data_IF_232039888586
#
_entry.id   IF_232039888586
#
_cell.length_a   1.000
_cell.length_b   1.000
_cell.length_c   1.000
_cell.angle_alpha   90.00
_cell.angle_beta   90.00
_cell.angle_gamma   90.00
#
_symmetry.space_group_name_H-M   'P 1'
#
loop_
_entity.id
_entity.type
_entity.pdbx_description
1 polymer ?
#
# COMPACT_ATOMS: atom_id res chain seq x y z
N UNK A 1 -13.86 -15.24 -33.78
CA UNK A 1 -15.68 -15.84 -34.04
C UNK A 1 -15.59 -17.28 -34.98
N UNK A 2 -16.94 -18.22 -34.07
CA UNK A 2 -17.09 -19.40 -34.45
C UNK A 2 -18.64 -19.57 -34.99
N UNK A 3 -18.76 -20.91 -35.76
CA UNK A 3 -20.24 -21.43 -35.57
C UNK A 3 -20.07 -22.82 -35.20
N UNK A 4 -21.16 -22.73 -34.34
CA UNK A 4 -21.71 -24.14 -34.10
C UNK A 4 -21.68 -25.21 -34.59
N UNK A 5 -21.98 -26.65 -34.71
CA UNK A 5 -22.72 -27.47 -35.19
C UNK A 5 -24.00 -27.28 -36.07
N UNK A 6 -24.55 -26.46 -35.63
CA UNK A 6 -26.12 -25.61 -35.69
C UNK A 6 -26.19 -24.57 -36.91
N UNK A 7 -25.71 -23.99 -37.42
CA UNK A 7 -24.79 -23.26 -37.97
C UNK A 7 -24.88 -21.80 -37.42
N UNK A 8 -25.45 -22.13 -36.11
CA UNK A 8 -25.14 -20.80 -35.60
C UNK A 8 -24.05 -19.56 -35.29
N UNK A 9 -23.69 -18.48 -34.97
CA UNK A 9 -23.04 -17.69 -34.85
C UNK A 9 -22.97 -17.19 -33.55
N UNK A 10 -21.49 -17.63 -32.58
CA UNK A 10 -20.96 -17.75 -31.32
C UNK A 10 -19.86 -16.95 -31.12
N UNK A 11 -19.64 -16.29 -29.52
CA UNK A 11 -18.25 -15.90 -29.64
C UNK A 11 -17.70 -16.61 -27.92
N UNK A 12 -16.49 -17.34 -28.49
CA UNK A 12 -16.23 -18.45 -27.64
C UNK A 12 -15.73 -17.65 -26.32
N UNK A 13 -15.77 -18.18 -25.10
CA UNK A 13 -16.15 -17.98 -23.87
C UNK A 13 -16.95 -17.20 -23.61
N UNK A 14 -18.14 -16.13 -24.55
CA UNK A 14 -19.37 -15.15 -23.79
C UNK A 14 -20.50 -16.67 -23.87
N UNK A 15 -21.57 -15.79 -23.29
CA UNK A 15 -22.86 -16.34 -23.05
C UNK A 15 -23.54 -16.64 -24.12
N UNK A 16 -24.90 -16.84 -24.08
CA UNK A 16 -25.95 -17.23 -25.03
C UNK A 16 -26.70 -15.77 -24.48
N UNK A 17 -26.83 -14.97 -25.67
CA UNK A 17 -27.44 -13.38 -25.71
C UNK A 17 -28.44 -13.54 -24.65
N UNK A 18 -29.38 -12.50 -23.95
CA UNK A 18 -30.27 -12.69 -23.07
C UNK A 18 -31.69 -12.44 -23.95
N UNK A 19 -31.57 -11.52 -24.97
CA UNK A 19 -32.86 -11.96 -26.05
C UNK A 19 -33.06 -13.72 -26.36
N UNK A 20 -31.78 -14.35 -26.96
CA UNK A 20 -32.35 -15.81 -27.35
C UNK A 20 -32.44 -16.55 -26.27
N UNK A 21 -32.03 -16.04 -25.22
CA UNK A 21 -32.71 -17.10 -23.51
C UNK A 21 -33.72 -16.79 -23.57
N UNK A 22 -34.35 -15.38 -23.31
CA UNK A 22 -35.98 -15.21 -23.36
C UNK A 22 -36.82 -15.88 -24.44
N UNK A 23 -36.10 -15.73 -25.33
CA UNK A 23 -37.13 -16.57 -26.91
C UNK A 23 -37.67 -17.74 -26.69
N UNK A 24 -35.69 -18.38 -25.98
CA UNK A 24 -36.41 -20.02 -25.49
C UNK A 24 -37.35 -20.36 -24.75
N UNK A 25 -37.22 -19.69 -23.20
CA UNK A 25 -38.47 -19.74 -22.30
C UNK A 25 -39.53 -19.21 -22.66
N UNK A 26 -39.96 -17.98 -23.54
CA UNK A 26 -41.23 -17.80 -23.80
C UNK A 26 -41.85 -18.85 -24.66
N UNK A 27 -40.80 -19.68 -25.36
CA UNK A 27 -41.42 -20.53 -26.71
C UNK A 27 -42.07 -22.05 -25.49
N UNK A 28 -41.00 -22.07 -24.26
CA UNK A 28 -41.66 -23.05 -23.32
C UNK A 28 -42.68 -22.97 -22.59
N UNK A 29 -42.83 -21.88 -22.17
CA UNK A 29 -44.12 -21.76 -21.54
C UNK A 29 -45.66 -21.28 -22.16
N UNK A 30 -45.24 -20.74 -23.66
CA UNK A 30 -46.21 -20.81 -25.01
C UNK A 30 -46.71 -22.61 -24.98
N UNK A 31 -45.87 -24.06 -24.80
CA UNK A 31 -46.02 -25.20 -25.20
C UNK A 31 -46.65 -25.73 -24.11
N UNK A 32 -46.64 -24.89 -23.06
CA UNK A 32 -47.30 -25.34 -21.68
C UNK A 32 -46.38 -26.06 -20.61
N UNK A 33 -44.94 -25.50 -20.60
CA UNK A 33 -44.04 -25.78 -19.75
C UNK A 33 -44.31 -25.04 -18.39
N UNK A 34 -44.40 -25.73 -17.30
CA UNK A 34 -44.77 -25.15 -16.16
C UNK A 34 -43.53 -24.79 -15.06
N UNK A 35 -43.62 -22.90 -14.65
CA UNK A 35 -42.66 -22.69 -14.32
C UNK A 35 -42.27 -23.08 -13.10
N UNK A 36 -43.37 -23.83 -12.23
CA UNK A 36 -43.04 -24.36 -10.92
C UNK A 36 -42.57 -25.70 -10.57
N UNK A 37 -43.40 -26.62 -11.13
CA UNK A 37 -42.51 -27.73 -11.45
C UNK A 37 -41.55 -27.75 -12.30
N UNK A 38 -40.96 -26.63 -13.13
CA UNK A 38 -39.89 -26.96 -14.25
C UNK A 38 -40.44 -28.16 -14.94
N UNK A 39 -41.33 -28.37 -15.55
CA UNK A 39 -42.49 -28.99 -16.61
C UNK A 39 -42.05 -28.49 -17.77
N UNK A 40 -41.39 -29.05 -18.60
CA UNK A 40 -41.56 -29.16 -20.40
C UNK A 40 -42.12 -30.22 -21.04
N UNK A 41 -43.27 -30.26 -21.33
CA UNK A 41 -43.89 -31.26 -22.02
C UNK A 41 -42.85 -31.13 -23.70
N UNK A 42 -42.29 -30.64 -24.17
CA UNK A 42 -41.61 -31.27 -25.68
C UNK A 42 -40.14 -31.93 -25.31
N UNK A 43 -39.75 -32.42 -26.36
CA UNK A 43 -38.40 -32.96 -26.47
C UNK A 43 -37.36 -31.75 -26.55
N UNK A 44 -36.47 -31.72 -25.93
CA UNK A 44 -34.91 -31.18 -25.54
C UNK A 44 -34.12 -30.61 -26.91
N UNK A 45 -34.06 -31.34 -27.76
CA UNK A 45 -33.56 -32.09 -29.14
C UNK A 45 -34.44 -30.81 -30.07
N UNK A 46 -35.38 -31.25 -30.23
CA UNK A 46 -36.32 -30.21 -31.16
C UNK A 46 -36.24 -28.77 -30.90
N UNK A 47 -36.45 -28.81 -29.31
CA UNK A 47 -36.30 -26.95 -29.01
C UNK A 47 -34.96 -26.59 -29.66
N UNK A 48 -34.04 -27.52 -29.07
CA UNK A 48 -32.73 -26.78 -29.56
C UNK A 48 -32.33 -26.57 -30.66
N UNK A 49 -33.10 -27.65 -31.48
CA UNK A 49 -32.18 -27.30 -33.42
C UNK A 49 -33.31 -25.98 -33.47
N UNK A 50 -34.20 -25.85 -33.20
CA UNK A 50 -35.43 -23.93 -33.66
C UNK A 50 -34.21 -23.20 -33.16
N UNK A 51 -33.61 -23.39 -32.38
CA UNK A 51 -33.09 -21.90 -31.82
C UNK A 51 -31.43 -22.09 -31.60
N UNK A 52 -31.02 -22.97 -32.57
CA UNK A 52 -29.92 -23.04 -33.63
C UNK A 52 -29.00 -23.42 -32.13
N UNK A 53 -29.20 -24.11 -30.95
CA UNK A 53 -28.20 -24.37 -29.44
C UNK A 53 -28.44 -25.71 -29.43
N UNK A 54 -27.69 -26.39 -28.52
CA UNK A 54 -28.11 -27.78 -27.84
C UNK A 54 -29.01 -28.08 -27.26
N UNK A 55 -29.59 -29.22 -27.41
CA UNK A 55 -31.01 -29.27 -26.94
C UNK A 55 -30.77 -29.41 -24.82
N UNK A 56 -29.64 -29.92 -24.31
CA UNK A 56 -28.86 -29.65 -23.38
C UNK A 56 -28.99 -27.94 -22.87
N UNK A 57 -28.48 -27.16 -23.84
CA UNK A 57 -28.30 -25.99 -23.33
C UNK A 57 -29.76 -25.10 -23.77
N UNK A 58 -30.44 -25.70 -24.01
CA UNK A 58 -32.17 -25.23 -24.15
C UNK A 58 -32.78 -25.13 -22.49
N UNK A 59 -32.60 -26.44 -22.34
CA UNK A 59 -33.10 -27.32 -21.20
C UNK A 59 -32.17 -26.74 -19.67
N UNK A 60 -30.87 -26.26 -19.83
CA UNK A 60 -29.94 -25.43 -19.31
C UNK A 60 -30.33 -24.39 -18.57
N UNK A 61 -31.02 -23.36 -19.56
CA UNK A 61 -31.78 -21.89 -19.97
C UNK A 61 -33.06 -21.92 -19.07
N UNK A 62 -33.73 -22.92 -19.19
CA UNK A 62 -35.24 -23.19 -18.65
C UNK A 62 -34.86 -23.58 -17.01
N UNK A 63 -34.21 -24.44 -16.88
CA UNK A 63 -34.20 -25.12 -15.92
C UNK A 63 -32.94 -23.63 -14.67
N UNK A 64 -32.46 -22.90 -15.37
CA UNK A 64 -32.38 -21.58 -14.58
C UNK A 64 -33.25 -20.50 -14.44
N UNK A 65 -33.84 -20.52 -15.99
CA UNK A 65 -35.25 -19.25 -15.23
C UNK A 65 -36.59 -19.52 -14.44
N UNK A 66 -36.97 -21.05 -13.99
CA UNK A 66 -36.98 -21.29 -13.14
C UNK A 66 -36.81 -21.42 -12.07
N UNK A 67 -35.50 -21.61 -11.71
CA UNK A 67 -34.90 -21.49 -10.16
C UNK A 67 -34.72 -19.51 -9.93
N UNK A 68 -34.23 -18.95 -10.91
CA UNK A 68 -33.83 -17.56 -11.10
C UNK A 68 -34.50 -16.45 -11.07
N UNK A 69 -35.63 -16.95 -11.87
CA UNK A 69 -37.09 -16.63 -12.17
C UNK A 69 -36.89 -15.01 -13.40
N UNK A 70 -35.05 -15.00 -13.76
CA UNK A 70 -34.71 -14.11 -14.92
C UNK A 70 -33.82 -14.70 -15.81
N UNK A 71 -33.85 -14.65 -17.26
CA UNK A 71 -33.00 -15.06 -18.00
C UNK A 71 -31.60 -14.03 -18.23
N UNK A 72 -31.58 -12.80 -17.33
CA UNK A 72 -30.09 -11.91 -17.15
C UNK A 72 -28.78 -13.04 -16.85
N UNK A 73 -27.86 -12.59 -17.21
CA UNK A 73 -26.92 -12.84 -16.74
C UNK A 73 -26.31 -12.41 -15.72
N UNK A 74 -26.19 -13.07 -14.64
CA UNK A 74 -26.06 -13.17 -13.50
C UNK A 74 -24.22 -12.30 -13.69
N UNK A 75 -24.04 -11.20 -12.98
CA UNK A 75 -22.56 -11.26 -12.78
C UNK A 75 -22.02 -12.03 -12.59
N UNK A 76 -20.99 -12.39 -13.32
CA UNK A 76 -20.06 -13.71 -13.15
C UNK A 76 -19.40 -12.59 -11.75
N UNK A 77 -19.84 -13.12 -10.26
CA UNK A 77 -19.03 -12.88 -9.24
C UNK A 77 -17.74 -14.20 -9.48
N UNK A 78 -16.99 -13.89 -10.22
CA UNK A 78 -15.91 -14.71 -10.85
C UNK A 78 -14.96 -14.22 -9.36
N UNK A 79 -14.30 -15.12 -8.27
CA UNK A 79 -13.64 -14.73 -7.42
C UNK A 79 -13.95 -15.70 -6.15
N UNK A 80 -13.38 -16.31 -5.54
CA UNK A 80 -13.42 -16.70 -4.17
C UNK A 80 -14.01 -15.60 -3.74
N UNK A 81 -14.43 -15.50 -2.03
CA UNK A 81 -14.82 -14.83 -1.22
C UNK A 81 -13.82 -14.00 -1.12
N UNK A 82 -13.36 -12.54 -0.59
CA UNK A 82 -12.35 -11.79 -0.68
C UNK A 82 -11.70 -12.66 0.75
N UNK A 83 -10.47 -12.94 0.90
CA UNK A 83 -9.99 -13.74 2.04
C UNK A 83 -9.52 -13.63 3.19
N UNK A 84 -9.54 -12.14 3.31
CA UNK A 84 -9.67 -11.26 4.30
C UNK A 84 -10.72 -10.53 4.69
N UNK A 85 -11.16 -10.37 5.72
CA UNK A 85 -12.36 -9.96 6.54
C UNK A 85 -11.26 -8.06 6.95
N UNK A 86 -12.67 -7.52 7.00
CA UNK A 86 -12.80 -6.03 7.32
C UNK A 86 -11.44 -6.13 8.63
N UNK A 87 -11.63 -6.23 9.36
CA UNK A 87 -10.80 -6.61 10.76
C UNK A 87 -8.94 -6.85 10.27
N UNK A 88 -8.95 -8.02 9.39
CA UNK A 88 -7.50 -7.71 9.02
C UNK A 88 -7.06 -6.91 8.33
N UNK A 89 -8.26 -6.24 7.45
CA UNK A 89 -7.21 -5.02 6.63
C UNK A 89 -6.79 -3.94 7.88
N UNK A 90 -8.06 -3.89 8.91
CA UNK A 90 -7.39 -2.63 9.84
C UNK A 90 -6.50 -3.26 10.23
N UNK A 91 -6.01 -4.38 10.63
CA UNK A 91 -4.20 -5.11 11.37
C UNK A 91 -3.53 -4.36 10.44
N UNK A 92 -3.52 -4.97 9.11
CA UNK A 92 -2.93 -4.67 8.14
C UNK A 92 -2.14 -3.23 7.88
N UNK A 93 -2.98 -2.69 8.13
CA UNK A 93 -3.27 -1.09 7.54
C UNK A 93 -2.29 -0.52 9.40
N UNK A 94 -2.60 -0.39 10.68
CA UNK A 94 -2.54 -0.47 11.64
C UNK A 94 -0.98 -0.82 11.51
N UNK A 95 -0.29 -2.09 11.20
CA UNK A 95 1.05 -2.56 11.10
C UNK A 95 1.27 -1.94 10.14
N UNK A 96 1.01 -1.48 9.01
CA UNK A 96 2.05 -0.47 8.00
C UNK A 96 1.82 0.77 8.29
N UNK A 97 0.82 1.37 9.18
CA UNK A 97 1.21 2.59 9.85
C UNK A 97 1.85 3.24 10.36
N UNK A 98 2.12 1.85 12.28
CA UNK A 98 3.14 2.12 12.78
C UNK A 98 4.30 1.92 12.16
N UNK A 99 4.66 0.73 11.71
CA UNK A 99 6.07 0.41 10.66
C UNK A 99 5.54 -0.01 9.51
N UNK A 100 5.97 1.46 8.66
CA UNK A 100 6.22 0.74 6.97
C UNK A 100 7.00 -0.07 6.30
N UNK A 101 7.98 -0.79 6.90
CA UNK A 101 8.72 -1.48 6.70
C UNK A 101 7.95 -2.88 6.77
N UNK A 102 7.30 -3.07 7.73
CA UNK A 102 6.61 -4.57 7.98
C UNK A 102 6.61 -5.44 6.99
N UNK A 103 7.46 -6.47 6.98
CA UNK A 103 7.28 -7.34 6.00
C UNK A 103 5.95 -8.27 5.80
N UNK A 104 5.85 -8.45 4.54
CA UNK A 104 4.64 -8.99 4.17
C UNK A 104 4.61 -10.55 5.31
N UNK A 105 5.70 -11.43 5.01
CA UNK A 105 5.67 -12.62 5.86
C UNK A 105 5.18 -12.36 7.61
N UNK A 106 5.79 -11.49 7.99
CA UNK A 106 5.71 -11.09 9.51
C UNK A 106 3.84 -10.61 9.84
N UNK A 107 3.58 -9.77 8.49
CA UNK A 107 1.92 -9.63 8.72
C UNK A 107 1.32 -10.86 8.42
N UNK A 108 1.34 -11.55 7.52
CA UNK A 108 1.41 -12.89 7.04
C UNK A 108 1.04 -14.26 8.93
N UNK A 109 1.66 -13.86 9.31
CA UNK A 109 1.63 -15.04 10.63
C UNK A 109 1.05 -14.08 12.06
N UNK A 110 1.18 -12.12 11.85
CA UNK A 110 0.39 -11.45 13.20
C UNK A 110 -1.13 -11.85 12.39
N UNK A 111 -1.27 -12.20 11.11
CA UNK A 111 -3.21 -12.34 10.53
C UNK A 111 -3.06 -14.18 10.91
N UNK A 112 -2.38 -14.65 10.60
CA UNK A 112 -2.00 -16.57 11.45
C UNK A 112 -2.79 -16.54 12.59
N UNK A 113 -1.96 -15.78 13.40
CA UNK A 113 -2.32 -15.44 14.88
C UNK A 113 -4.03 -15.00 15.68
N UNK A 114 -4.02 -13.91 14.86
CA UNK A 114 -5.27 -13.39 15.19
C UNK A 114 -6.65 -13.27 14.35
N UNK A 115 -6.36 -14.24 13.32
CA UNK A 115 -7.27 -14.33 12.72
C UNK A 115 -7.66 -15.76 12.01
N UNK A 116 -8.47 -16.08 11.29
CA UNK A 116 -9.01 -17.38 10.84
C UNK A 116 -9.11 -17.71 9.41
N UNK A 117 -7.97 -18.38 9.39
CA UNK A 117 -7.30 -19.19 8.21
C UNK A 117 -6.58 -20.68 8.15
N UNK A 118 -7.54 -21.47 8.34
CA UNK A 118 -7.18 -22.92 8.27
C UNK A 118 -6.80 -23.34 7.41
N UNK A 119 -6.25 -23.02 6.11
CA UNK A 119 -5.24 -23.49 5.07
C UNK A 119 -4.01 -22.09 4.89
N UNK A 120 -3.60 -21.49 5.59
CA UNK A 120 -3.02 -20.13 5.54
C UNK A 120 -3.14 -19.12 4.36
N UNK A 121 -2.48 -17.62 4.57
CA UNK A 121 -2.64 -16.21 3.93
C UNK A 121 -1.28 -16.75 3.26
N UNK A 122 -1.68 -16.43 1.89
CA UNK A 122 -0.42 -15.96 0.90
C UNK A 122 0.23 -15.06 0.92
N UNK A 123 1.77 -14.76 1.07
CA UNK A 123 2.32 -13.58 0.63
C UNK A 123 1.68 -12.17 -0.22
N UNK A 124 1.23 -12.78 -1.20
CA UNK A 124 0.83 -12.33 -2.47
C UNK A 124 -0.78 -12.02 -2.43
N UNK A 125 -1.82 -12.45 -1.35
CA UNK A 125 -2.49 -12.05 -1.17
C UNK A 125 -2.46 -10.69 -0.17
N UNK A 126 -1.91 -10.23 0.56
CA UNK A 126 -1.29 -9.57 1.85
C UNK A 126 -0.52 -8.24 0.74
N UNK A 127 0.27 -8.58 0.15
CA UNK A 127 1.01 -7.57 -1.01
C UNK A 127 -0.21 -7.19 -1.81
N UNK A 128 -0.78 -7.65 -2.50
CA UNK A 128 -2.23 -6.96 -3.39
C UNK A 128 -3.35 -6.13 -2.41
N UNK A 129 -3.29 -6.70 -0.54
CA UNK A 129 -3.81 -6.19 -0.17
C UNK A 129 -3.90 -4.72 0.05
N UNK A 130 -2.30 -4.78 0.84
CA UNK A 130 -1.59 -3.46 0.50
C UNK A 130 -1.72 -2.43 -0.12
N UNK A 131 -1.22 -2.93 -1.75
CA UNK A 131 -1.34 -2.02 -2.81
C UNK A 131 -3.02 -2.09 -2.85
N UNK A 132 -4.03 -2.38 -2.71
CA UNK A 132 -5.51 -1.93 -3.04
C UNK A 132 -6.66 -1.94 -2.69
N UNK A 133 -6.49 -2.29 -1.44
CA UNK A 133 -7.41 -2.57 -0.38
C UNK A 133 -7.63 -2.15 1.22
N UNK A 134 -6.54 -1.18 1.34
CA UNK A 134 -6.23 -0.58 2.46
C UNK A 134 -7.19 0.74 2.63
N UNK A 135 -7.60 1.59 3.45
CA UNK A 135 -8.83 2.47 3.41
C UNK A 135 -8.18 4.09 3.09
N UNK A 136 -6.72 4.04 3.76
CA UNK A 136 -5.92 5.08 3.03
C UNK A 136 -5.02 5.00 1.91
N UNK A 137 -5.64 4.10 0.76
CA UNK A 137 -5.49 4.40 -0.24
C UNK A 137 -3.62 3.68 -0.81
N UNK A 138 -3.26 3.93 -2.16
CA UNK A 138 -2.31 3.02 -2.87
C UNK A 138 -1.22 3.44 -2.31
N UNK A 139 -0.79 2.38 -1.35
CA UNK A 139 0.76 2.62 -0.31
C UNK A 139 2.01 1.92 -1.48
N UNK A 140 2.62 3.38 -1.93
CA UNK A 140 3.64 3.35 -3.09
C UNK A 140 4.65 3.26 -2.89
N UNK A 141 6.01 3.12 -2.94
CA UNK A 141 7.19 3.40 -2.74
C UNK A 141 7.58 4.95 -2.66
N UNK A 142 6.89 5.39 -3.18
CA UNK A 142 7.31 6.79 -3.34
C UNK A 142 6.83 7.64 -1.88
N UNK A 143 5.95 6.88 -1.03
CA UNK A 143 5.85 7.41 0.85
C UNK A 143 6.63 7.06 1.61
N UNK A 144 7.65 5.92 1.28
CA UNK A 144 8.64 5.86 2.24
C UNK A 144 9.46 6.69 2.06
N UNK A 145 10.34 7.12 1.12
CA UNK A 145 11.63 7.98 0.90
C UNK A 145 11.33 9.50 0.91
N UNK A 146 11.47 9.97 2.03
CA UNK A 146 12.27 11.31 2.62
C UNK A 146 13.71 11.32 2.75
N UNK A 147 14.70 11.83 1.69
CA UNK A 147 15.53 11.66 2.08
C UNK A 147 17.07 10.42 2.36
N UNK A 148 16.91 9.19 1.73
CA UNK A 148 17.60 8.34 1.61
C UNK A 148 17.83 8.80 0.30
N UNK A 149 19.33 9.45 0.18
CA UNK A 149 19.93 9.86 -1.36
C UNK A 149 21.25 8.34 -1.41
N UNK A 150 20.56 7.84 -2.65
CA UNK A 150 21.99 6.71 -3.55
C UNK A 150 23.26 7.38 -3.81
N UNK A 151 24.31 7.29 -2.52
CA UNK A 151 25.82 8.08 -3.24
C UNK A 151 25.69 9.13 -2.05
N UNK A 152 26.98 9.55 -2.61
CA UNK A 152 27.16 10.92 -1.70
C UNK A 152 26.51 12.10 -2.15
N UNK A 153 25.70 12.81 -0.67
CA UNK A 153 25.10 13.94 -1.35
C UNK A 153 25.91 15.14 -1.65
N UNK A 154 25.30 16.30 -2.38
CA UNK A 154 25.93 17.20 -2.84
C UNK A 154 25.11 18.25 -2.59
N UNK A 155 25.33 19.72 -3.02
CA UNK A 155 25.18 20.86 -2.81
C UNK A 155 23.30 21.47 -2.94
N UNK A 156 23.23 20.28 -4.28
CA UNK A 156 21.71 20.65 -4.11
C UNK A 156 21.01 19.98 -3.22
N UNK A 157 21.13 18.86 -3.10
CA UNK A 157 20.55 17.56 -2.34
C UNK A 157 20.46 18.22 -1.05
N UNK A 158 21.61 18.78 -0.61
CA UNK A 158 21.85 19.84 0.89
C UNK A 158 20.48 21.41 0.88
N UNK A 159 20.38 21.76 0.05
CA UNK A 159 19.61 22.64 -0.37
C UNK A 159 17.76 22.53 -0.41
N UNK A 160 18.11 21.03 -0.90
CA UNK A 160 16.38 20.60 -0.93
C UNK A 160 16.21 20.06 0.26
N UNK A 161 16.76 19.55 1.36
CA UNK A 161 16.93 19.16 2.80
C UNK A 161 16.03 20.34 3.16
N UNK A 162 16.71 21.39 3.32
CA UNK A 162 16.21 22.77 3.75
C UNK A 162 14.93 23.12 3.41
N UNK A 163 14.62 22.92 2.28
CA UNK A 163 13.34 23.68 1.58
C UNK A 163 12.32 22.57 1.83
N UNK A 164 12.48 21.13 2.21
CA UNK A 164 11.92 19.85 2.88
C UNK A 164 11.09 20.49 4.34
N UNK A 165 12.74 21.26 5.19
CA UNK A 165 12.66 21.56 6.40
C UNK A 165 11.84 22.64 6.82
N UNK A 166 12.15 23.38 5.96
CA UNK A 166 10.98 24.74 6.01
C UNK A 166 9.70 24.68 6.09
N UNK A 167 9.39 23.48 5.14
CA UNK A 167 7.77 23.24 5.30
C UNK A 167 7.48 22.15 5.72
N UNK A 168 8.12 21.36 7.03
CA UNK A 168 7.68 20.60 7.64
C UNK A 168 7.12 20.98 8.95
N UNK A 169 5.91 20.36 9.38
CA UNK A 169 4.93 20.88 10.69
C UNK A 169 5.78 19.34 11.25
N UNK A 170 5.87 19.67 13.32
CA UNK A 170 5.66 18.95 14.08
C UNK A 170 4.11 18.36 14.09
N UNK A 171 4.25 17.45 14.91
CA UNK A 171 2.98 16.97 15.35
C UNK A 171 2.05 18.11 16.04
N UNK A 172 2.44 18.66 16.69
CA UNK A 172 1.57 20.08 17.60
C UNK A 172 1.12 21.00 16.69
N UNK A 173 1.64 20.83 15.38
CA UNK A 173 1.44 21.88 14.04
C UNK A 173 2.48 23.02 13.63
N UNK A 174 2.64 23.36 15.09
CA UNK A 174 4.32 24.04 14.65
C UNK A 174 4.92 23.94 13.46
N UNK A 175 5.84 24.73 12.85
CA UNK A 175 6.79 24.58 11.85
C UNK A 175 8.05 24.12 12.84
N UNK A 176 8.16 22.90 11.80
CA UNK A 176 9.64 22.89 12.08
C UNK A 176 10.64 23.56 12.33
N UNK A 177 11.14 25.02 11.38
CA UNK A 177 11.91 25.73 12.11
C UNK A 177 11.33 27.03 11.51
N UNK A 178 11.62 27.86 12.82
CA UNK A 178 11.08 29.15 13.21
C UNK A 178 12.08 30.18 13.20
N UNK A 179 11.47 31.53 13.10
CA UNK A 179 12.15 32.64 13.12
C UNK A 179 12.79 32.64 14.87
N UNK A 180 14.16 32.69 14.83
CA UNK A 180 14.86 33.22 16.45
C UNK A 180 15.42 31.33 16.57
N UNK A 181 15.40 30.70 15.54
CA UNK A 181 16.29 28.94 15.72
C UNK A 181 17.33 29.41 15.21
N UNK A 182 18.50 28.48 15.49
CA UNK A 182 19.78 28.70 15.35
C UNK A 182 20.45 27.02 14.46
N UNK A 183 20.39 27.42 13.70
CA UNK A 183 20.94 26.15 12.61
C UNK A 183 22.49 26.16 12.69
N UNK A 184 22.98 25.05 13.34
CA UNK A 184 24.23 24.70 13.58
C UNK A 184 25.01 23.41 12.83
N UNK A 185 26.08 23.89 11.80
CA UNK A 185 26.01 23.13 10.34
C UNK A 185 27.55 22.28 11.17
N UNK A 186 28.16 21.32 10.58
CA UNK A 186 29.29 21.01 10.46
C UNK A 186 30.26 21.54 9.40
N UNK A 187 31.65 21.24 9.33
CA UNK A 187 32.48 22.12 8.31
C UNK A 187 32.93 20.95 6.98
N UNK A 188 31.67 20.43 6.74
CA UNK A 188 31.66 19.69 5.38
C UNK A 188 31.68 20.66 4.05
N UNK A 189 32.50 19.67 2.88
CA UNK A 189 32.41 20.58 1.68
C UNK A 189 31.31 21.25 1.13
N UNK A 190 30.41 20.72 1.07
CA UNK A 190 28.91 20.61 0.83
C UNK A 190 28.46 21.87 1.52
N UNK A 191 28.06 21.75 2.75
CA UNK A 191 28.20 22.91 3.57
C UNK A 191 28.58 24.24 3.45
N UNK A 192 29.92 24.43 2.77
CA UNK A 192 30.38 25.61 2.27
C UNK A 192 30.24 25.95 1.00
N UNK A 193 30.64 27.41 0.25
CA UNK A 193 31.16 27.83 -0.95
C UNK A 193 29.71 28.51 -1.31
N UNK A 194 28.90 28.70 -2.50
CA UNK A 194 27.56 28.55 -3.10
C UNK A 194 27.03 27.89 -1.87
N UNK A 195 26.86 26.89 -1.93
CA UNK A 195 25.91 25.98 -1.16
C UNK A 195 25.32 26.53 0.28
N UNK A 196 26.08 26.65 0.95
CA UNK A 196 25.96 27.50 2.50
C UNK A 196 25.86 28.91 2.36
N UNK A 197 25.86 29.57 1.39
CA UNK A 197 25.72 31.02 1.10
C UNK A 197 24.55 31.01 0.78
N UNK A 198 23.73 30.16 -0.35
CA UNK A 198 23.00 30.51 -0.58
C UNK A 198 21.89 30.36 0.83
N UNK A 199 22.43 29.21 1.42
CA UNK A 199 21.46 28.34 2.75
C UNK A 199 21.35 29.34 3.54
N UNK A 200 22.36 30.59 4.08
CA UNK A 200 22.41 31.40 5.22
C UNK A 200 21.55 32.65 4.63
N UNK A 201 21.89 33.43 3.23
CA UNK A 201 20.97 34.25 3.09
C UNK A 201 19.26 33.94 2.91
N UNK A 202 19.10 32.62 2.59
CA UNK A 202 17.82 32.33 2.78
C UNK A 202 16.96 31.89 4.11
N UNK A 203 18.36 31.39 5.00
CA UNK A 203 17.11 31.20 6.36
C UNK A 203 17.23 32.75 6.98
N UNK A 204 18.28 33.85 6.15
CA UNK A 204 18.71 34.95 7.27
C UNK A 204 16.59 35.35 7.25
N UNK A 205 16.39 35.62 6.03
CA UNK A 205 14.97 36.17 5.39
C UNK A 205 13.67 35.66 6.22
N UNK A 206 14.16 34.76 6.77
CA UNK A 206 13.55 33.41 7.79
C UNK A 206 13.30 34.10 9.53
N UNK A 207 14.53 34.72 9.64
CA UNK A 207 15.07 34.95 10.65
C UNK A 207 15.62 33.82 11.98
N UNK A 208 16.65 32.94 10.83
CA UNK A 208 17.03 32.30 11.28
C UNK A 208 18.57 32.04 11.01
N UNK A 209 19.28 32.14 11.92
CA UNK A 209 21.03 32.46 11.58
C UNK A 209 21.71 31.30 11.56
N UNK A 210 22.28 31.33 11.30
CA UNK A 210 23.54 29.82 10.40
C UNK A 210 24.58 29.90 11.55
N UNK A 211 25.16 28.90 12.30
CA UNK A 211 26.36 28.92 13.08
C UNK A 211 27.34 27.70 11.99
N UNK A 212 28.70 27.94 11.85
CA UNK A 212 29.41 26.70 12.10
C UNK A 212 30.08 26.06 12.97
N UNK A 213 30.09 24.89 13.34
CA UNK A 213 31.30 24.71 14.49
C UNK A 213 32.41 24.89 13.90
N UNK A 214 33.66 25.30 15.27
CA UNK A 214 34.89 25.15 14.62
C UNK A 214 35.62 24.02 14.10
N UNK A 215 36.45 24.14 13.76
CA UNK A 215 37.05 23.13 12.73
C UNK A 215 37.89 22.13 13.88
N UNK A 216 37.38 20.58 13.54
CA UNK A 216 38.26 19.16 14.56
C UNK A 216 37.18 19.67 15.46
N UNK A 217 36.01 20.08 15.86
CA UNK A 217 35.18 20.02 17.15
C UNK A 217 33.92 19.61 17.02
N UNK A 218 34.35 18.23 17.20
CA UNK A 218 33.42 17.06 16.90
C UNK A 218 32.57 16.98 18.21
N UNK A 219 33.06 17.00 19.40
CA UNK A 219 32.26 17.08 20.54
C UNK A 219 31.40 18.43 20.91
N UNK A 220 31.48 19.65 19.81
CA UNK A 220 30.44 20.33 20.04
C UNK A 220 29.32 20.26 19.24
N UNK A 221 29.14 18.67 18.56
CA UNK A 221 28.42 18.22 17.26
C UNK A 221 27.11 17.31 18.03
N UNK A 222 26.08 17.72 18.24
CA UNK A 222 25.00 16.82 18.71
C UNK A 222 24.76 15.67 18.26
N UNK A 223 24.67 15.86 16.62
CA UNK A 223 24.50 14.61 15.94
C UNK A 223 24.70 13.68 16.49
N UNK A 224 26.53 13.83 16.58
CA UNK A 224 27.53 12.67 16.86
C UNK A 224 26.80 11.67 18.03
N UNK A 225 26.27 12.16 18.80
CA UNK A 225 25.42 11.38 19.87
C UNK A 225 24.54 10.57 19.24
N UNK A 226 23.33 11.43 18.45
CA UNK A 226 22.59 11.04 17.70
C UNK A 226 23.10 9.35 16.79
N UNK A 227 24.00 10.20 16.42
CA UNK A 227 24.67 8.54 15.10
C UNK A 227 25.46 7.46 15.97
N UNK A 228 25.86 7.61 17.37
CA UNK A 228 26.66 6.80 18.67
C UNK A 228 25.14 6.10 18.69
N UNK A 229 24.13 6.59 18.94
CA UNK A 229 22.98 5.71 19.96
C UNK A 229 22.31 5.14 18.91
N UNK A 230 22.18 5.95 17.34
CA UNK A 230 21.58 4.88 16.11
C UNK A 230 22.64 3.48 15.96
N UNK A 231 23.80 3.69 16.08
CA UNK A 231 24.50 2.58 15.63
C UNK A 231 24.26 1.32 17.01
N UNK A 232 24.27 2.24 18.35
CA UNK A 232 24.57 1.12 19.07
C UNK A 232 22.71 0.62 19.04
N UNK A 233 21.63 1.33 18.74
CA UNK A 233 20.67 0.05 18.44
C UNK A 233 20.37 -0.52 17.40
N UNK A 234 21.55 -0.08 15.44
CA UNK A 234 21.80 -1.13 14.61
C UNK A 234 22.25 -2.35 15.44
N UNK A 235 23.11 -2.39 16.34
CA UNK A 235 24.13 -4.02 16.42
C UNK A 235 22.98 -4.27 16.78
N UNK A 236 22.19 -4.13 18.00
CA UNK A 236 21.04 -4.74 18.47
C UNK A 236 20.65 -6.16 18.09
N UNK A 237 20.81 -7.21 19.05
CA UNK A 237 20.31 -8.44 18.40
C UNK A 237 18.30 -8.76 17.39
N UNK A 238 17.87 -7.49 18.17
CA UNK A 238 16.64 -7.72 18.03
C UNK A 238 16.63 -6.99 16.60
N UNK A 239 17.32 -5.87 15.80
CA UNK A 239 17.64 -5.43 14.87
C UNK A 239 18.22 -6.12 13.85
N UNK A 240 18.80 -6.58 14.00
CA UNK A 240 19.86 -7.48 13.17
C UNK A 240 19.20 -8.52 11.60
N UNK A 241 17.85 -8.76 12.29
CA UNK A 241 16.92 -9.50 10.72
C UNK A 241 16.08 -8.47 10.11
N UNK A 242 15.92 -7.36 10.95
CA UNK A 242 15.38 -6.18 9.93
C UNK A 242 16.63 -5.18 9.03
N UNK A 243 17.92 -4.74 10.16
CA UNK A 243 19.08 -4.76 9.09
C UNK A 243 19.17 -5.46 8.01
N UNK A 244 19.12 -6.73 8.30
CA UNK A 244 19.69 -7.42 7.27
C UNK A 244 18.83 -7.48 5.88
N UNK A 245 17.51 -7.43 6.27
CA UNK A 245 16.43 -7.50 5.30
C UNK A 245 16.09 -6.24 4.39
N UNK A 246 16.26 -5.01 5.51
CA UNK A 246 16.08 -3.69 4.68
C UNK A 246 17.02 -2.76 5.78
N UNK A 247 17.90 -2.01 5.34
CA UNK A 247 18.73 -1.24 6.37
C UNK A 247 17.83 0.50 6.40
N UNK A 248 17.03 0.88 5.24
CA UNK A 248 16.15 1.65 5.50
C UNK A 248 15.20 1.83 6.67
N UNK A 249 14.70 0.55 6.59
CA UNK A 249 13.75 0.48 7.26
C UNK A 249 14.12 0.32 9.13
N UNK A 250 15.36 -0.63 9.17
CA UNK A 250 16.06 -0.51 10.43
C UNK A 250 16.62 0.60 10.91
N UNK A 251 17.02 1.42 9.87
CA UNK A 251 17.76 3.00 10.47
C UNK A 251 16.56 3.56 10.66
N UNK A 252 15.30 3.78 10.14
CA UNK A 252 14.00 4.77 10.55
C UNK A 252 13.77 3.85 12.04
N UNK A 253 13.25 2.91 12.23
CA UNK A 253 13.24 2.09 13.51
C UNK A 253 13.64 2.42 14.66
N UNK A 254 15.42 2.53 14.19
CA UNK A 254 16.31 3.09 15.28
C UNK A 254 16.49 4.49 15.42
N UNK A 255 16.06 5.28 14.42
CA UNK A 255 15.59 6.73 14.87
C UNK A 255 14.30 7.19 15.59
N UNK A 256 13.26 6.12 15.36
CA UNK A 256 12.51 6.38 16.45
C UNK A 256 12.60 5.82 18.41
N UNK A 257 13.99 5.47 18.40
CA UNK A 257 14.31 4.91 19.44
C UNK A 257 15.15 5.93 20.13
N UNK A 258 15.38 7.28 19.37
CA UNK A 258 15.89 8.39 20.25
C UNK A 258 14.78 9.30 19.96
N UNK A 259 14.88 9.43 21.69
CA UNK A 259 13.47 10.01 22.30
C UNK A 259 14.53 11.54 22.97
N UNK A 260 12.91 12.53 23.23
CA UNK A 260 13.32 13.92 23.11
C UNK A 260 13.89 13.88 24.38
N UNK A 261 14.01 13.15 25.89
CA UNK A 261 15.22 13.03 26.58
C UNK A 261 16.45 12.72 25.92
N UNK A 262 16.67 11.89 25.00
CA UNK A 262 18.27 11.95 24.60
C UNK A 262 18.28 12.84 23.50
N UNK A 263 17.85 13.16 22.95
CA UNK A 263 18.21 15.06 22.40
C UNK A 263 18.38 15.73 23.15
N UNK A 264 17.56 16.12 24.28
CA UNK A 264 18.09 17.24 25.34
C UNK A 264 19.05 16.79 26.35
N UNK A 265 19.82 15.57 26.42
CA UNK A 265 20.62 15.17 26.91
C UNK A 265 22.07 15.56 26.07
N UNK A 266 21.82 14.80 25.13
CA UNK A 266 22.48 15.64 23.42
C UNK A 266 23.65 16.75 23.94
N UNK A 267 22.37 17.68 23.44
CA UNK A 267 22.41 19.10 23.32
C UNK A 267 22.96 19.84 24.93
N UNK A 268 22.46 19.03 25.77
CA UNK A 268 23.57 19.44 27.13
C UNK A 268 24.86 18.88 27.22
N UNK A 269 25.33 17.77 27.08
CA UNK A 269 26.81 17.04 26.76
C UNK A 269 27.45 18.22 25.71
N UNK A 270 27.36 18.90 24.68
CA UNK A 270 27.41 19.51 23.71
C UNK A 270 27.84 21.54 24.47
N UNK A 271 26.92 21.22 25.47
CA UNK A 271 27.46 23.20 26.20
C UNK A 271 25.87 23.83 25.41
N UNK A 272 25.19 23.28 24.65
CA UNK A 272 23.98 24.32 24.13
C UNK A 272 23.03 24.65 24.89
N UNK A 273 22.44 23.75 25.93
CA UNK A 273 21.88 23.51 27.16
C UNK A 273 22.14 23.82 28.27
N UNK A 274 22.28 24.66 29.22
CA UNK A 274 22.57 24.64 30.67
C UNK A 274 21.42 23.55 31.58
N UNK A 275 22.34 23.34 32.22
CA UNK A 275 22.09 22.40 33.34
C UNK A 275 20.55 22.92 34.23
#
# INVERSE_FOLDING_TARGET
MAFNKKGRFYEKGKCLSEELKGQIVDKILETGGDRFSGYFPGKWTELGDKFGVSGKTAKSVWQKFVHDGTVSPKKRISGNPPKLSTGDLQLIETMKTIKPSTSSKNITEQLQLHGNFPSGISTSTINRAIRTSLSEGKWSWKRMSRNVLDGASNTLEFLNLFDEATKATQINGNPVLMAGDILVLDNCATHHNAGGFALGQWLDTMGIDVVYLPTYSPELNPVEFAFNKLKIVLKMEEMRLLVEANLHAAVYSALDQITANDMRGFYRETGYIAI
#
